data_IF_338794114427
#
_entry.id   IF_338794114427
#
_cell.length_a   1.000
_cell.length_b   1.000
_cell.length_c   1.000
_cell.angle_alpha   90.00
_cell.angle_beta   90.00
_cell.angle_gamma   90.00
#
_symmetry.space_group_name_H-M   'P 1'
#
loop_
_entity.id
_entity.type
_entity.pdbx_description
1 polymer ?
#
# COMPACT_ATOMS: atom_id res chain seq x y z
N UNK A 1 -0.60 -11.23 -23.34
CA UNK A 1 -1.04 -9.82 -22.27
C UNK A 1 -0.39 -8.79 -23.08
N UNK A 2 -1.29 -7.18 -22.73
CA UNK A 2 -0.61 -6.52 -23.41
C UNK A 2 0.89 -5.91 -22.81
N UNK A 3 1.91 -6.16 -23.43
CA UNK A 3 2.94 -5.11 -22.85
C UNK A 3 3.24 -4.09 -22.32
N UNK A 4 3.61 -4.16 -21.08
CA UNK A 4 3.50 -2.96 -19.87
C UNK A 4 4.25 -2.10 -19.85
N UNK A 5 4.48 -0.93 -20.64
CA UNK A 5 5.43 0.37 -20.67
C UNK A 5 5.56 1.06 -19.47
N UNK A 6 6.82 1.42 -19.26
CA UNK A 6 7.11 2.10 -17.94
C UNK A 6 7.14 1.72 -16.81
N UNK A 7 7.69 0.74 -16.15
CA UNK A 7 8.08 0.90 -14.95
C UNK A 7 7.39 1.28 -13.75
N UNK A 8 5.81 0.54 -13.29
CA UNK A 8 5.06 1.05 -12.13
C UNK A 8 5.96 1.45 -11.19
N UNK A 9 7.35 0.40 -10.86
CA UNK A 9 7.84 0.56 -9.76
C UNK A 9 8.46 1.99 -9.74
N UNK A 10 8.21 2.98 -9.62
CA UNK A 10 8.29 4.42 -9.51
C UNK A 10 7.29 5.07 -9.44
N UNK A 11 6.20 4.93 -9.61
CA UNK A 11 5.24 5.69 -9.63
C UNK A 11 4.38 5.81 -8.29
N UNK A 12 4.62 4.86 -7.41
CA UNK A 12 4.12 4.51 -5.95
C UNK A 12 5.47 5.28 -4.68
N UNK A 13 4.70 6.36 -3.75
CA UNK A 13 5.76 7.00 -2.56
C UNK A 13 4.89 6.52 -1.61
N UNK A 14 5.53 6.98 -0.79
CA UNK A 14 5.46 6.82 0.74
C UNK A 14 4.67 7.68 1.32
N UNK A 15 4.13 7.43 2.42
CA UNK A 15 2.80 8.40 3.01
C UNK A 15 3.17 10.11 2.95
N UNK A 16 4.13 10.90 3.18
CA UNK A 16 4.69 11.40 3.15
C UNK A 16 5.41 12.41 1.74
N UNK A 17 5.99 11.46 0.63
CA UNK A 17 6.27 11.33 -0.74
C UNK A 17 7.51 12.06 -1.14
N UNK A 18 8.50 11.50 0.28
CA UNK A 18 9.97 11.42 -0.21
C UNK A 18 10.39 10.39 -0.40
N UNK A 19 9.95 9.42 -0.65
CA UNK A 19 10.96 7.97 -1.02
C UNK A 19 9.68 7.37 -1.74
N UNK A 20 10.18 6.50 -2.59
CA UNK A 20 9.50 5.86 -3.03
C UNK A 20 9.49 4.46 -2.20
N UNK A 21 8.01 3.46 -2.78
CA UNK A 21 7.85 2.09 -2.12
C UNK A 21 9.00 1.14 -3.11
N UNK A 22 9.28 0.05 -2.30
CA UNK A 22 9.72 -0.79 -2.87
C UNK A 22 8.59 -1.97 -3.46
N UNK A 23 8.65 -1.98 -4.81
CA UNK A 23 7.20 -2.64 -5.60
C UNK A 23 7.63 -4.20 -5.28
N UNK A 24 8.88 -4.59 -5.42
CA UNK A 24 9.18 -6.07 -4.76
C UNK A 24 8.19 -6.36 -4.02
N UNK A 25 7.49 -5.53 -2.92
CA UNK A 25 6.75 -5.76 -2.00
C UNK A 25 4.71 -6.21 -2.87
N UNK A 26 4.94 -6.11 -3.92
CA UNK A 26 3.74 -6.09 -4.74
C UNK A 26 3.25 -6.37 -6.01
N UNK A 27 4.63 -6.84 -6.61
CA UNK A 27 4.69 -7.83 -8.05
C UNK A 27 4.28 -8.61 -8.61
N UNK A 28 3.95 -10.00 -7.36
CA UNK A 28 3.67 -10.99 -7.56
C UNK A 28 2.35 -11.36 -8.42
N UNK A 29 1.59 -10.08 -8.71
CA UNK A 29 0.65 -10.44 -9.09
C UNK A 29 -0.23 -9.22 -9.32
N UNK A 30 -0.69 -8.96 -10.72
CA UNK A 30 -1.66 -7.61 -10.33
C UNK A 30 -2.81 -7.39 -11.84
N UNK A 31 -3.73 -6.75 -11.83
CA UNK A 31 -4.85 -6.31 -12.27
C UNK A 31 -5.64 -5.36 -11.84
N UNK A 32 -6.37 -5.01 -13.04
CA UNK A 32 -7.08 -3.57 -12.95
C UNK A 32 -8.74 -4.13 -12.87
N UNK A 33 -9.58 -3.54 -11.74
CA UNK A 33 -10.92 -3.35 -11.96
C UNK A 33 -11.41 -2.60 -12.85
N UNK A 34 -12.64 -3.11 -12.94
CA UNK A 34 -13.83 -2.42 -14.24
C UNK A 34 -14.03 -0.60 -14.02
N UNK A 35 -13.84 -0.53 -12.93
CA UNK A 35 -13.96 0.96 -12.86
C UNK A 35 -12.25 1.61 -12.56
N UNK A 36 -11.43 1.07 -12.99
CA UNK A 36 -9.79 1.39 -12.93
C UNK A 36 -8.73 1.46 -11.69
N UNK A 37 -9.77 0.96 -10.57
CA UNK A 37 -8.61 0.54 -9.18
C UNK A 37 -7.70 -0.64 -9.32
N UNK A 38 -6.35 -0.53 -9.06
CA UNK A 38 -5.31 -1.86 -9.06
C UNK A 38 -5.27 -2.54 -8.12
N UNK A 39 -5.58 -4.22 -7.79
CA UNK A 39 -4.90 -4.38 -7.07
C UNK A 39 -3.90 -5.39 -7.26
N UNK A 40 -3.27 -5.72 -6.30
CA UNK A 40 -2.00 -6.01 -6.15
C UNK A 40 -1.76 -6.95 -5.09
N UNK A 41 -0.69 -8.54 -5.44
CA UNK A 41 -0.98 -9.18 -4.43
C UNK A 41 0.20 -9.42 -4.39
N UNK A 42 0.98 -9.87 -3.39
CA UNK A 42 2.41 -10.47 -2.96
C UNK A 42 2.05 -11.52 -2.61
N UNK A 43 3.06 -12.72 -2.67
CA UNK A 43 2.65 -14.08 -2.19
C UNK A 43 4.01 -14.60 -1.64
N UNK A 44 5.09 -14.55 -1.74
CA UNK A 44 6.47 -14.97 -1.68
C UNK A 44 7.40 -13.69 -1.71
N UNK A 45 8.23 -14.08 -0.43
CA UNK A 45 9.53 -12.66 -0.75
C UNK A 45 9.93 -12.50 0.69
N UNK A 46 10.61 -11.05 0.81
CA UNK A 46 10.95 -10.10 2.08
C UNK A 46 10.04 -9.78 2.52
N UNK A 47 8.72 -9.73 1.75
CA UNK A 47 7.57 -9.05 2.05
C UNK A 47 6.74 -10.38 2.38
N UNK A 48 5.61 -9.45 3.00
CA UNK A 48 4.41 -10.79 3.83
C UNK A 48 3.52 -11.15 2.55
N UNK A 49 2.69 -12.15 3.01
CA UNK A 49 1.68 -11.76 1.87
C UNK A 49 0.77 -11.32 2.25
N UNK A 50 0.54 -10.42 1.53
CA UNK A 50 -0.03 -9.51 1.25
C UNK A 50 -0.99 -8.61 0.14
N UNK A 51 -2.38 -8.20 0.16
CA UNK A 51 -3.61 -8.04 -1.02
C UNK A 51 -3.12 -6.40 -0.85
N UNK A 52 -2.60 -5.67 -1.86
CA UNK A 52 -3.01 -4.16 -1.80
C UNK A 52 -3.78 -3.41 -2.99
N UNK A 53 -3.82 -2.34 -2.27
CA UNK A 53 -5.37 -1.86 -3.43
C UNK A 53 -5.18 -0.30 -3.64
N UNK A 54 -4.80 0.02 -4.74
CA UNK A 54 -4.99 1.23 -5.26
C UNK A 54 -6.41 1.29 -5.82
N UNK A 55 -7.22 2.55 -4.94
CA UNK A 55 -8.50 2.46 -4.89
C UNK A 55 -9.14 4.10 -6.13
N UNK A 56 -7.96 4.37 -6.62
CA UNK A 56 -8.37 5.60 -7.55
C UNK A 56 -7.65 5.13 -8.72
N UNK A 57 -7.03 4.10 -8.69
CA UNK A 57 -6.41 4.19 -9.93
C UNK A 57 -4.77 4.61 -10.26
N UNK A 58 -4.20 3.80 -10.63
CA UNK A 58 -2.45 3.59 -10.91
C UNK A 58 -1.88 5.59 -11.59
N UNK A 59 -3.07 5.64 -12.80
CA UNK A 59 -3.24 6.70 -13.22
C UNK A 59 -3.71 7.89 -12.89
N UNK A 60 -4.08 8.19 -11.85
CA UNK A 60 -4.92 9.11 -11.15
C UNK A 60 -4.23 9.97 -10.02
N UNK A 61 -3.71 9.14 -9.81
CA UNK A 61 -2.48 10.02 -8.24
C UNK A 61 -3.03 10.63 -7.06
N UNK A 62 -2.32 10.54 -6.38
CA UNK A 62 -1.25 10.66 -6.16
C UNK A 62 -0.74 9.62 -6.17
N UNK A 63 -0.94 8.23 -6.02
CA UNK A 63 0.12 7.34 -5.78
C UNK A 63 0.50 7.33 -4.46
N UNK A 64 -0.13 7.41 -3.47
CA UNK A 64 0.65 7.30 -2.11
C UNK A 64 0.61 6.18 -0.82
N UNK A 65 1.10 5.62 -0.77
CA UNK A 65 1.34 4.20 0.53
C UNK A 65 0.50 5.33 1.66
N UNK A 66 -0.96 4.42 2.08
CA UNK A 66 -1.52 4.98 2.95
C UNK A 66 -2.76 6.05 2.87
N UNK A 67 -2.76 6.94 1.64
CA UNK A 67 -3.75 7.72 0.84
C UNK A 67 -4.26 7.38 0.05
N UNK A 68 -3.98 6.81 -1.24
CA UNK A 68 -5.11 5.94 -2.02
C UNK A 68 -4.30 4.68 -2.73
N UNK A 69 -3.13 4.24 -2.10
CA UNK A 69 -2.82 2.94 -1.57
C UNK A 69 -2.65 2.43 -0.35
N UNK A 70 -3.60 0.93 -0.23
CA UNK A 70 -3.78 0.36 0.93
C UNK A 70 -3.05 -0.89 1.21
N UNK A 71 -2.69 -1.63 2.20
CA UNK A 71 -2.09 -3.09 2.38
C UNK A 71 -3.07 -3.43 3.35
N UNK A 72 -3.47 -5.04 2.50
CA UNK A 72 -4.15 -5.81 4.07
C UNK A 72 -3.12 -7.19 4.17
N UNK A 73 -2.89 -7.42 4.83
CA UNK A 73 -1.90 -8.68 5.52
C UNK A 73 -2.83 -9.80 5.56
N UNK A 74 -1.95 -11.14 5.08
CA UNK A 74 -2.72 -12.26 5.31
C UNK A 74 -2.20 -12.98 5.91
N UNK A 75 -3.04 -13.47 7.15
CA UNK A 75 -1.65 -14.58 8.72
C UNK A 75 -2.62 -15.37 9.02
N UNK A 76 -2.27 -16.66 9.05
CA UNK A 76 -2.85 -17.76 8.96
C UNK A 76 -4.37 -17.50 8.00
N UNK A 77 -5.50 -17.57 8.38
CA UNK A 77 -6.86 -17.97 7.85
C UNK A 77 -7.49 -16.53 7.69
N UNK A 78 -7.03 -15.46 8.13
CA UNK A 78 -7.46 -14.02 8.41
C UNK A 78 -7.05 -12.83 7.39
N UNK A 79 -7.50 -12.18 7.11
CA UNK A 79 -7.24 -10.83 6.52
C UNK A 79 -7.26 -9.36 7.62
N UNK A 80 -6.28 -9.07 7.62
CA UNK A 80 -6.21 -7.49 8.48
C UNK A 80 -5.25 -6.13 7.85
N UNK A 81 -5.90 -5.21 8.41
CA UNK A 81 -5.81 -4.02 7.73
C UNK A 81 -3.66 -3.39 8.51
N UNK A 82 -2.94 -3.61 7.20
CA UNK A 82 -1.78 -3.28 7.87
C UNK A 82 -1.55 -1.93 9.26
N UNK A 83 -0.46 -2.29 9.66
CA UNK A 83 -0.76 -1.31 11.44
C UNK A 83 -1.74 -1.51 12.03
N UNK A 84 -2.59 -2.21 12.28
CA UNK A 84 -3.31 -2.89 13.07
C UNK A 84 -2.74 -3.21 14.64
N UNK A 85 -1.59 -4.44 14.19
CA UNK A 85 -1.04 -4.89 15.10
C UNK A 85 0.24 -5.08 14.35
N UNK A 86 1.12 -5.26 15.44
CA UNK A 86 2.69 -4.92 15.64
C UNK A 86 2.93 -6.32 15.24
N UNK A 87 2.19 -7.09 15.69
CA UNK A 87 2.71 -8.48 15.87
C UNK A 87 2.25 -9.35 14.43
N UNK A 88 1.84 -8.99 13.79
CA UNK A 88 1.08 -9.25 12.19
C UNK A 88 1.86 -8.53 11.50
N UNK A 89 2.30 -9.75 10.16
CA UNK A 89 3.53 -9.63 8.89
C UNK A 89 4.36 -8.26 9.40
N UNK A 90 4.57 -7.17 8.64
CA UNK A 90 5.39 -6.28 8.74
C UNK A 90 5.08 -5.47 10.00
N UNK A 91 4.81 -5.12 10.83
CA UNK A 91 5.02 -5.14 12.53
C UNK A 91 5.13 -3.29 12.23
N UNK A 92 4.95 -2.52 12.73
CA UNK A 92 5.05 -1.17 13.18
C UNK A 92 5.50 -0.38 11.74
N UNK A 93 4.64 -0.72 10.58
CA UNK A 93 5.14 -0.08 9.62
C UNK A 93 4.34 1.35 9.55
N UNK A 94 4.94 2.86 9.47
CA UNK A 94 4.56 3.39 9.80
C UNK A 94 3.65 4.53 9.16
N UNK A 95 2.62 5.19 9.78
CA UNK A 95 2.09 6.16 8.96
C UNK A 95 2.09 7.33 9.99
N UNK A 96 3.20 8.07 9.62
CA UNK A 96 3.99 9.19 10.16
C UNK A 96 4.57 10.18 8.86
N UNK A 97 3.58 11.63 9.28
CA UNK A 97 4.11 13.03 8.39
C UNK A 97 5.80 13.26 8.10
N UNK A 98 6.64 12.59 9.25
CA UNK A 98 7.84 13.02 9.28
C UNK A 98 8.56 11.80 8.56
N UNK A 99 8.47 10.70 8.92
CA UNK A 99 9.06 9.46 8.64
C UNK A 99 9.21 9.70 6.89
N UNK A 100 10.85 9.16 6.56
CA UNK A 100 11.12 9.10 5.04
C UNK A 100 11.26 7.39 4.49
N UNK A 101 11.06 6.89 5.54
CA UNK A 101 11.21 5.70 5.27
C UNK A 101 10.20 5.16 3.98
N UNK A 102 10.61 4.06 2.96
CA UNK A 102 9.92 3.72 2.18
C UNK A 102 8.48 2.94 2.56
N UNK A 103 8.80 1.94 4.00
CA UNK A 103 7.65 1.67 4.22
C UNK A 103 6.35 2.18 5.01
N UNK A 104 6.65 3.83 4.87
CA UNK A 104 5.91 4.69 5.62
C UNK A 104 4.45 4.92 4.49
N UNK A 105 3.52 4.62 5.32
CA UNK A 105 2.34 4.11 4.55
C UNK A 105 1.59 3.37 4.89
N UNK A 106 2.06 1.69 5.03
CA UNK A 106 1.15 0.98 5.45
C UNK A 106 0.44 0.60 6.49
N UNK A 107 0.84 1.58 7.21
CA UNK A 107 0.17 1.29 9.05
C UNK A 107 -1.09 2.33 8.63
N UNK A 108 -0.89 3.16 7.75
CA UNK A 108 -2.19 4.26 7.63
C UNK A 108 -3.27 3.48 7.11
N UNK A 109 -2.95 2.34 6.46
CA UNK A 109 -4.24 1.52 6.27
C UNK A 109 -5.49 0.91 7.62
N UNK A 110 -4.89 0.87 8.29
CA UNK A 110 -5.47 0.63 10.13
C UNK A 110 -6.06 1.72 10.37
N UNK A 111 -5.52 2.96 10.13
CA UNK A 111 -5.70 4.62 10.56
C UNK A 111 -6.66 5.24 9.96
N UNK A 112 -6.70 4.89 8.33
CA UNK A 112 -7.98 5.36 7.37
C UNK A 112 -9.23 4.51 7.82
N UNK A 113 -8.98 3.44 8.17
CA UNK A 113 -10.84 2.64 8.15
C UNK A 113 -10.96 2.45 9.93
N UNK A 114 -9.96 3.20 11.00
CA UNK A 114 -10.38 3.35 12.19
C UNK A 114 -10.50 4.72 12.77
N UNK A 115 -9.83 5.95 11.76
CA UNK A 115 -9.90 7.50 12.07
C UNK A 115 -10.81 8.12 11.40
N UNK A 116 -12.17 8.40 11.21
CA UNK A 116 -12.90 9.16 10.91
C UNK A 116 -12.56 10.26 10.21
N UNK A 117 -11.23 10.98 10.62
CA UNK A 117 -10.86 12.32 10.59
C UNK A 117 -9.44 11.93 9.69
N UNK A 118 -9.21 10.25 9.53
CA UNK A 118 -7.66 10.55 8.52
C UNK A 118 -7.39 11.24 7.44
N UNK A 119 -8.62 11.50 6.83
CA UNK A 119 -8.54 11.97 5.48
C UNK A 119 -8.34 13.22 5.59
N UNK A 120 -8.94 14.16 6.23
CA UNK A 120 -8.89 15.53 6.55
C UNK A 120 -6.93 16.44 6.91
N UNK A 121 -6.26 15.28 7.41
CA UNK A 121 -5.08 15.36 7.96
C UNK A 121 -4.25 14.75 7.21
N UNK A 122 -4.00 14.51 5.98
CA UNK A 122 -2.83 13.71 4.98
C UNK A 122 -1.80 15.04 5.50
N UNK A 123 -0.93 14.38 4.60
CA UNK A 123 0.45 15.31 4.65
C UNK A 123 0.63 16.00 3.42
#
# INVERSE_FOLDING_TARGET
MPNYPADVSKNYKNFNGTNYVNMECFDDGQFILSDGMLVMINTIGACPLNVSIDVNGYRKGPNRFGQDLFMFIINGNRLYPAGLNRNIGWGDMPCNKSSTEWTNGGGCTARALLESDFFKNLP
#
